data_IF_192119427723
#
_entry.id   IF_192119427723
#
_cell.length_a   1.000
_cell.length_b   1.000
_cell.length_c   1.000
_cell.angle_alpha   90.00
_cell.angle_beta   90.00
_cell.angle_gamma   90.00
#
_symmetry.space_group_name_H-M   'P 1'
#
loop_
_entity.id
_entity.type
_entity.pdbx_description
1 polymer ?
#
# COMPACT_ATOMS: atom_id res chain seq x y z
N UNK A 1 -14.21 -12.42 -14.72
CA UNK A 1 -13.74 -11.66 -13.09
C UNK A 1 -13.05 -10.16 -13.87
N UNK A 2 -13.12 -8.79 -13.56
CA UNK A 2 -12.37 -8.43 -14.80
C UNK A 2 -10.88 -7.54 -13.54
N UNK A 3 -9.99 -6.93 -14.32
CA UNK A 3 -9.55 -6.21 -13.64
C UNK A 3 -8.81 -5.02 -14.24
N UNK A 4 -8.02 -4.47 -14.06
CA UNK A 4 -7.04 -3.30 -13.94
C UNK A 4 -5.72 -3.17 -14.31
N UNK A 5 -4.73 -3.72 -15.06
CA UNK A 5 -3.49 -3.75 -15.24
C UNK A 5 -2.79 -2.52 -15.81
N UNK A 6 -1.61 -2.43 -14.70
CA UNK A 6 -0.32 -1.12 -15.47
C UNK A 6 0.32 -1.62 -15.18
N UNK A 7 1.02 -1.31 -16.27
CA UNK A 7 2.54 -1.83 -16.77
C UNK A 7 3.22 -0.38 -16.74
N UNK A 8 4.01 -0.73 -15.76
CA UNK A 8 5.71 0.05 -15.89
C UNK A 8 6.58 -0.28 -16.46
N UNK A 9 7.06 -0.08 -17.52
CA UNK A 9 8.86 -0.46 -18.30
C UNK A 9 9.73 0.01 -17.50
N UNK A 10 10.55 -0.59 -18.18
CA UNK A 10 12.23 0.22 -17.31
C UNK A 10 12.62 1.50 -17.80
N UNK A 11 13.14 2.29 -17.41
CA UNK A 11 13.51 3.17 -17.84
C UNK A 11 14.65 3.57 -18.89
N UNK A 12 14.03 4.38 -19.66
CA UNK A 12 15.00 4.27 -20.91
C UNK A 12 15.84 5.50 -20.59
N UNK A 13 17.63 5.19 -20.56
CA UNK A 13 18.39 6.09 -20.95
C UNK A 13 19.04 6.85 -22.20
N UNK A 14 18.50 8.15 -22.75
CA UNK A 14 19.34 8.64 -24.41
C UNK A 14 19.69 9.91 -23.73
N UNK A 15 21.32 9.73 -24.16
CA UNK A 15 22.01 10.68 -24.05
C UNK A 15 21.94 11.75 -25.26
N UNK A 16 21.08 12.98 -25.38
CA UNK A 16 21.56 13.90 -26.15
C UNK A 16 22.27 14.94 -25.47
N UNK A 17 22.59 15.53 -26.64
CA UNK A 17 23.39 16.78 -26.59
C UNK A 17 23.97 16.99 -24.94
N UNK A 18 24.94 16.12 -24.44
CA UNK A 18 25.40 16.47 -23.24
C UNK A 18 24.59 16.04 -21.68
N UNK A 19 22.93 15.95 -22.11
CA UNK A 19 21.88 15.91 -21.11
C UNK A 19 21.37 13.83 -21.49
N UNK A 20 21.52 13.32 -19.92
CA UNK A 20 20.68 12.46 -19.79
C UNK A 20 19.42 12.90 -19.55
N UNK A 21 18.55 11.88 -20.64
CA UNK A 21 17.35 12.27 -20.96
C UNK A 21 16.48 10.90 -20.05
N UNK A 22 15.84 10.54 -19.19
CA UNK A 22 15.66 9.66 -18.67
C UNK A 22 13.78 9.64 -19.07
N UNK A 23 13.59 8.33 -19.88
CA UNK A 23 11.90 8.69 -20.03
C UNK A 23 11.04 6.90 -19.67
N UNK A 24 9.83 7.61 -19.00
CA UNK A 24 9.47 6.30 -18.29
C UNK A 24 8.11 5.79 -18.85
N UNK A 25 7.83 4.94 -19.96
CA UNK A 25 6.65 4.41 -20.35
C UNK A 25 5.73 3.44 -19.37
N UNK A 26 4.64 3.95 -19.34
CA UNK A 26 3.79 3.07 -18.18
C UNK A 26 2.36 2.86 -19.23
N UNK A 27 2.01 1.93 -19.39
CA UNK A 27 0.53 1.16 -19.88
C UNK A 27 -0.73 0.96 -18.84
N UNK A 28 -1.95 1.83 -19.48
CA UNK A 28 -2.89 1.66 -18.18
C UNK A 28 -4.06 0.99 -19.02
N UNK A 29 -4.89 -0.76 -18.91
CA UNK A 29 -5.54 -0.96 -19.71
C UNK A 29 -6.74 -1.49 -18.54
N UNK A 30 -7.91 -1.60 -18.89
CA UNK A 30 -8.94 -1.50 -17.85
C UNK A 30 -10.16 -2.63 -18.49
N UNK A 31 -10.94 -2.99 -17.44
CA UNK A 31 -11.86 -3.95 -17.95
C UNK A 31 -11.45 -5.87 -18.70
N UNK A 32 -9.69 -6.38 -17.89
CA UNK A 32 -9.01 -7.12 -18.78
C UNK A 32 -9.60 -8.22 -17.60
N UNK A 33 -9.95 -9.54 -18.38
CA UNK A 33 -10.60 -11.11 -17.12
C UNK A 33 -9.21 -11.80 -16.88
N UNK A 34 -9.51 -12.48 -15.78
CA UNK A 34 -8.39 -12.77 -15.26
C UNK A 34 -7.73 -13.60 -15.92
N UNK A 35 -7.93 -14.63 -17.18
CA UNK A 35 -6.71 -15.29 -18.12
C UNK A 35 -5.91 -14.56 -18.52
N UNK A 36 -6.62 -13.61 -19.09
CA UNK A 36 -6.11 -12.07 -20.04
C UNK A 36 -4.43 -12.00 -19.13
N UNK A 37 -5.49 -11.69 -17.74
CA UNK A 37 -3.96 -11.04 -17.36
C UNK A 37 -2.62 -11.82 -17.03
N UNK A 38 -3.00 -13.29 -16.55
CA UNK A 38 -2.28 -14.46 -16.37
C UNK A 38 -1.90 -14.27 -17.91
N UNK A 39 -2.22 -14.41 -19.29
CA UNK A 39 -1.84 -14.66 -20.63
C UNK A 39 -0.71 -13.24 -20.74
N UNK A 40 -1.40 -12.06 -20.37
CA UNK A 40 -0.18 -11.14 -20.35
C UNK A 40 1.20 -11.38 -19.09
N UNK A 41 0.59 -11.62 -17.97
CA UNK A 41 1.97 -11.39 -16.88
C UNK A 41 3.16 -13.05 -17.95
N UNK A 42 2.40 -14.04 -18.75
CA UNK A 42 3.80 -14.89 -18.69
C UNK A 42 4.44 -14.71 -20.42
N UNK A 43 3.95 -13.81 -21.12
CA UNK A 43 4.38 -13.05 -22.18
C UNK A 43 5.47 -12.04 -22.03
N UNK A 44 5.10 -11.51 -20.59
CA UNK A 44 6.12 -9.99 -20.46
C UNK A 44 7.59 -11.11 -20.01
N UNK A 45 6.95 -12.46 -19.15
CA UNK A 45 8.40 -12.83 -18.59
C UNK A 45 8.83 -13.19 -19.65
N UNK A 46 8.55 -14.16 -21.01
CA UNK A 46 8.77 -14.38 -22.14
C UNK A 46 9.52 -13.69 -23.00
N UNK A 47 9.18 -12.30 -22.69
CA UNK A 47 10.20 -11.11 -23.36
C UNK A 47 11.25 -10.68 -22.53
N UNK A 48 11.55 -11.58 -21.46
CA UNK A 48 12.76 -11.86 -20.75
C UNK A 48 13.04 -10.17 -19.82
N UNK A 49 11.55 -9.89 -19.42
CA UNK A 49 10.90 -8.85 -18.61
C UNK A 49 11.61 -9.85 -16.71
N UNK A 50 11.86 -9.51 -16.12
CA UNK A 50 11.69 -10.01 -14.41
C UNK A 50 10.85 -8.86 -13.68
N UNK A 51 9.38 -9.48 -13.67
CA UNK A 51 8.58 -8.57 -13.28
C UNK A 51 7.90 -8.89 -11.25
N UNK A 52 7.90 -7.21 -11.16
CA UNK A 52 7.68 -6.77 -9.44
C UNK A 52 6.00 -6.72 -9.70
N UNK A 53 5.10 -7.55 -9.35
CA UNK A 53 3.51 -7.75 -9.04
C UNK A 53 3.28 -6.94 -7.60
N UNK A 54 2.40 -5.91 -7.84
CA UNK A 54 1.90 -5.34 -6.73
C UNK A 54 0.52 -5.27 -6.89
N UNK A 55 -1.13 -5.43 -5.83
CA UNK A 55 -2.09 -5.21 -6.15
C UNK A 55 -2.79 -4.63 -5.34
N UNK A 56 -3.45 -4.03 -5.76
CA UNK A 56 -4.40 -2.39 -4.94
C UNK A 56 -6.16 -3.28 -5.68
N UNK A 57 -6.49 -3.30 -4.29
CA UNK A 57 -7.89 -3.77 -4.42
C UNK A 57 -8.69 -2.25 -4.69
N UNK A 58 -9.76 -2.18 -5.39
CA UNK A 58 -10.61 -1.01 -5.30
C UNK A 58 -10.94 0.02 -4.03
N UNK A 59 -11.21 0.51 -3.86
CA UNK A 59 -11.36 1.63 -2.84
C UNK A 59 -12.88 1.11 -2.22
N UNK A 60 -13.73 1.04 -3.32
CA UNK A 60 -15.52 0.31 -3.28
C UNK A 60 -15.57 -0.77 -4.05
N UNK A 61 -16.10 -1.39 -3.98
CA UNK A 61 -16.54 -2.67 -4.56
C UNK A 61 -17.99 -2.81 -5.98
N UNK A 62 -18.31 -3.07 -6.43
CA UNK A 62 -19.74 -2.93 -7.54
C UNK A 62 -20.84 -2.66 -6.90
N UNK A 63 -21.00 -2.55 -5.61
CA UNK A 63 -21.86 -1.99 -4.46
C UNK A 63 -21.76 -1.09 -3.82
N UNK A 64 -20.95 -0.39 -4.48
CA UNK A 64 -20.69 0.58 -3.30
C UNK A 64 -19.83 0.54 -1.70
N UNK A 65 -19.26 -1.01 -1.84
CA UNK A 65 -19.13 -1.17 0.03
C UNK A 65 -17.57 -1.48 -0.20
N UNK A 66 -16.61 -0.88 0.99
CA UNK A 66 -15.52 -0.87 1.02
C UNK A 66 -14.70 -2.71 0.89
N UNK A 67 -14.18 -2.85 -0.16
CA UNK A 67 -13.74 -4.61 0.19
C UNK A 67 -13.43 -4.85 1.26
N UNK A 68 -13.58 -5.83 2.01
CA UNK A 68 -13.08 -6.13 3.15
C UNK A 68 -11.72 -6.98 3.24
N UNK A 69 -10.64 -6.26 3.70
CA UNK A 69 -9.23 -6.75 4.00
C UNK A 69 -9.05 -8.50 4.86
N UNK A 70 -10.59 -8.31 5.54
CA UNK A 70 -10.04 -9.91 6.22
C UNK A 70 -10.82 -10.81 5.06
N UNK A 71 -11.58 -10.79 4.27
CA UNK A 71 -11.74 -11.56 3.03
C UNK A 71 -10.88 -12.12 2.22
N UNK A 72 -10.21 -10.78 2.06
CA UNK A 72 -9.03 -11.33 1.01
C UNK A 72 -7.69 -11.76 1.16
N UNK A 73 -7.45 -11.68 2.59
CA UNK A 73 -6.54 -12.63 3.61
C UNK A 73 -6.69 -13.81 4.19
N UNK A 74 -8.19 -14.35 4.31
CA UNK A 74 -9.07 -15.53 4.58
C UNK A 74 -8.41 -16.52 3.05
N UNK A 75 -9.05 -15.76 1.82
CA UNK A 75 -8.86 -16.24 0.51
C UNK A 75 -7.14 -16.75 -0.06
N UNK A 76 -6.57 -15.94 0.65
CA UNK A 76 -4.89 -16.40 0.83
C UNK A 76 -4.87 -17.68 0.98
N UNK A 77 -5.09 -17.28 2.37
CA UNK A 77 -5.01 -18.87 3.48
C UNK A 77 -5.62 -20.08 3.47
N UNK A 78 -6.55 -20.09 2.55
CA UNK A 78 -7.59 -20.75 1.65
C UNK A 78 -6.51 -22.12 0.68
N UNK A 79 -6.08 -21.01 -0.13
CA UNK A 79 -5.39 -20.87 -1.19
C UNK A 79 -3.80 -21.23 -0.79
N UNK A 80 -3.41 -21.33 0.36
CA UNK A 80 -2.15 -21.60 0.75
C UNK A 80 -1.42 -20.84 0.66
N UNK A 81 -1.49 -19.53 0.28
CA UNK A 81 -0.42 -18.47 -0.04
C UNK A 81 -0.09 -17.74 1.32
N UNK A 82 1.16 -17.62 2.01
CA UNK A 82 1.43 -17.10 3.16
C UNK A 82 1.63 -15.66 2.53
N UNK A 83 1.16 -14.52 3.65
CA UNK A 83 1.17 -13.08 3.24
C UNK A 83 1.70 -12.18 4.62
N UNK A 84 1.33 -10.99 4.39
CA UNK A 84 1.47 -9.98 5.46
C UNK A 84 0.83 -9.03 5.46
N UNK A 85 -0.11 -8.72 6.63
CA UNK A 85 -1.16 -7.45 6.40
C UNK A 85 -0.28 -6.61 7.09
N UNK A 86 -0.34 -5.57 6.76
CA UNK A 86 -0.19 -3.89 7.72
C UNK A 86 -1.07 -2.99 7.50
N UNK A 87 -1.24 -2.53 9.11
CA UNK A 87 -2.62 -1.81 9.26
C UNK A 87 -1.91 -0.17 8.70
N UNK A 88 -2.72 0.45 7.96
CA UNK A 88 -2.08 2.21 7.32
C UNK A 88 -3.19 2.80 8.47
N UNK A 89 -2.99 3.70 8.98
CA UNK A 89 -3.64 5.00 9.72
C UNK A 89 -3.51 6.23 9.32
N UNK A 90 -4.55 6.97 8.59
CA UNK A 90 -3.73 8.13 7.95
C UNK A 90 -5.02 9.72 8.96
N UNK A 91 -4.39 9.10 10.59
CA UNK A 91 -4.30 10.21 11.46
C UNK A 91 -3.79 11.41 11.24
N UNK A 92 -4.51 12.41 11.56
CA UNK A 92 -3.65 13.88 11.34
C UNK A 92 -4.72 14.96 12.57
N UNK A 93 -4.11 15.50 13.12
CA UNK A 93 -4.86 16.29 14.49
C UNK A 93 -4.11 16.95 14.76
N UNK A 94 -4.82 17.83 15.73
CA UNK A 94 -4.30 18.65 17.55
C UNK A 94 -3.72 17.33 18.24
N UNK A 95 -2.66 17.80 19.41
CA UNK A 95 -2.07 17.06 19.96
C UNK A 95 -3.18 15.87 20.92
N UNK A 96 -4.15 16.45 21.36
CA UNK A 96 -4.89 15.96 22.05
C UNK A 96 -5.82 14.75 21.71
N UNK A 97 -6.17 15.16 20.11
CA UNK A 97 -6.35 13.68 19.46
C UNK A 97 -5.45 12.41 19.38
N UNK A 98 -4.01 13.28 19.09
CA UNK A 98 -3.21 12.15 18.84
C UNK A 98 -3.01 11.23 19.62
N UNK A 99 -2.96 12.17 21.10
CA UNK A 99 -2.83 11.02 22.22
C UNK A 99 -3.87 10.23 22.92
N UNK A 100 -4.92 10.35 22.32
CA UNK A 100 -6.28 9.23 22.45
C UNK A 100 -5.48 7.98 21.44
N UNK A 101 -5.51 8.52 19.86
CA UNK A 101 -5.13 7.44 19.13
C UNK A 101 -3.91 6.34 19.51
N UNK A 102 -2.98 7.70 20.19
CA UNK A 102 -1.23 6.98 20.62
C UNK A 102 -1.98 5.92 21.94
N UNK A 103 -2.51 6.39 23.10
CA UNK A 103 -2.53 5.49 23.81
C UNK A 103 -3.78 3.68 23.78
N UNK A 104 -4.39 4.09 22.29
CA UNK A 104 -5.11 2.53 21.91
C UNK A 104 -4.05 1.88 21.43
N UNK A 105 -3.17 2.52 20.63
CA UNK A 105 -2.42 1.76 19.85
C UNK A 105 -1.18 0.67 21.01
N UNK A 106 -0.92 1.58 21.87
CA UNK A 106 -0.17 0.93 23.18
C UNK A 106 -1.24 0.10 24.01
N UNK A 107 -2.11 0.26 24.11
CA UNK A 107 -3.33 -0.77 24.79
C UNK A 107 -3.10 -2.26 24.62
N UNK A 108 -2.35 -2.13 22.71
CA UNK A 108 -2.89 -3.04 22.50
C UNK A 108 -0.97 -3.78 22.00
N UNK A 109 -0.24 -3.07 22.17
CA UNK A 109 1.29 -3.81 22.28
C UNK A 109 2.16 -3.13 21.00
N UNK A 110 1.28 -2.49 20.38
CA UNK A 110 1.75 -2.29 19.12
C UNK A 110 2.81 -0.96 19.03
N UNK A 111 4.14 -1.01 18.64
CA UNK A 111 4.52 0.09 18.41
C UNK A 111 4.34 1.23 17.35
N UNK A 112 4.75 2.73 17.91
CA UNK A 112 4.00 3.94 16.78
C UNK A 112 5.13 4.78 16.84
N UNK A 113 4.79 5.96 15.74
CA UNK A 113 5.81 6.99 15.24
C UNK A 113 4.64 7.93 15.29
N UNK A 114 5.60 9.33 16.02
CA UNK A 114 4.75 10.50 16.29
C UNK A 114 5.31 11.54 15.49
N UNK A 115 4.91 12.41 14.47
CA UNK A 115 5.82 13.35 13.55
C UNK A 115 4.99 14.54 14.38
N UNK A 116 5.24 15.66 14.08
CA UNK A 116 4.84 16.81 14.70
C UNK A 116 5.52 18.06 13.70
N UNK A 117 4.50 18.27 12.76
CA UNK A 117 4.86 19.56 12.00
C UNK A 117 4.24 20.82 12.50
N UNK A 118 4.97 21.82 12.89
CA UNK A 118 4.82 23.28 13.65
C UNK A 118 5.11 24.34 12.79
N UNK A 119 4.05 25.30 12.32
CA UNK A 119 4.06 25.97 11.26
C UNK A 119 4.34 27.38 11.66
N UNK A 120 5.86 27.76 11.51
CA UNK A 120 6.23 29.04 12.35
C UNK A 120 6.30 30.21 11.08
N UNK A 121 5.52 31.30 11.12
CA UNK A 121 5.28 31.83 10.13
C UNK A 121 4.74 33.22 10.96
N UNK A 122 5.01 34.99 10.86
CA UNK A 122 4.85 36.11 11.22
C UNK A 122 3.50 36.11 12.47
N UNK A 123 2.80 35.86 12.06
CA UNK A 123 1.35 35.46 13.19
C UNK A 123 1.36 34.26 13.42
N UNK A 124 2.16 33.42 13.43
CA UNK A 124 1.92 31.79 14.80
C UNK A 124 2.44 31.98 16.18
N UNK A 125 1.26 31.36 16.62
CA UNK A 125 1.72 31.52 18.24
C UNK A 125 2.86 30.51 18.52
N UNK A 126 3.24 29.54 17.80
CA UNK A 126 4.34 28.56 17.88
C UNK A 126 5.67 29.00 17.64
N UNK A 127 6.96 29.21 18.62
CA UNK A 127 8.02 29.30 18.61
C UNK A 127 8.61 27.53 18.95
N UNK A 128 9.28 27.78 18.11
CA UNK A 128 10.31 26.37 18.28
C UNK A 128 11.19 26.50 19.79
N UNK A 129 11.72 27.47 20.13
CA UNK A 129 12.42 27.75 21.65
C UNK A 129 11.45 27.42 22.52
N UNK A 130 10.17 27.56 22.41
CA UNK A 130 9.24 27.19 23.89
C UNK A 130 8.32 26.21 23.22
N UNK A 131 8.94 24.91 23.56
CA UNK A 131 8.32 23.55 23.38
C UNK A 131 6.42 23.61 24.00
N UNK A 132 6.24 24.31 24.78
CA UNK A 132 4.79 24.54 25.46
C UNK A 132 4.06 25.07 24.48
N UNK A 133 4.43 25.73 23.23
CA UNK A 133 3.73 26.21 22.55
C UNK A 133 3.49 25.09 20.68
N UNK A 134 3.90 24.27 21.23
CA UNK A 134 4.05 23.33 19.99
C UNK A 134 2.57 22.49 19.83
N UNK A 135 1.95 22.65 21.38
CA UNK A 135 0.13 22.08 21.56
C UNK A 135 -0.63 23.26 20.71
N UNK A 136 -0.01 23.84 20.41
CA UNK A 136 -1.52 25.03 19.41
C UNK A 136 -2.40 24.40 18.52
N UNK A 137 -3.41 24.40 18.36
CA UNK A 137 -4.41 24.38 17.62
C UNK A 137 -4.15 24.17 15.99
N UNK A 138 -3.74 25.50 15.95
CA UNK A 138 -4.46 26.03 14.28
C UNK A 138 -2.69 26.31 13.70
N UNK A 139 -1.50 26.31 14.49
CA UNK A 139 0.05 26.08 13.92
C UNK A 139 0.36 25.00 13.80
N UNK A 140 -0.15 23.96 14.98
CA UNK A 140 0.92 22.79 14.63
C UNK A 140 -0.08 21.59 14.28
N UNK A 141 0.31 20.93 13.97
CA UNK A 141 -0.29 19.43 13.36
C UNK A 141 0.60 18.23 13.54
N UNK A 142 0.02 17.46 14.22
CA UNK A 142 0.65 15.76 14.77
C UNK A 142 0.20 14.83 13.66
N UNK A 143 0.74 13.44 13.29
CA UNK A 143 0.24 12.74 12.71
C UNK A 143 0.99 11.43 13.43
N UNK A 144 0.20 10.57 13.50
CA UNK A 144 1.10 9.05 14.00
C UNK A 144 0.77 8.13 13.37
N UNK A 145 1.90 7.20 13.09
CA UNK A 145 1.61 6.27 11.96
C UNK A 145 2.17 5.18 12.85
N UNK A 146 0.99 3.40 12.88
CA UNK A 146 1.14 2.60 13.52
C UNK A 146 2.26 1.59 13.14
N UNK A 147 3.10 0.88 13.78
CA UNK A 147 3.88 0.06 13.25
C UNK A 147 3.04 -1.55 13.59
N UNK A 148 2.13 -1.68 13.39
CA UNK A 148 0.99 -2.77 13.93
C UNK A 148 0.71 -3.35 12.05
N UNK A 149 1.73 -4.73 11.99
CA UNK A 149 1.96 -5.97 11.32
C UNK A 149 1.67 -7.15 11.54
N UNK A 150 0.85 -8.64 11.15
CA UNK A 150 1.33 -9.67 11.12
C UNK A 150 0.75 -10.74 9.94
N UNK A 151 1.21 -11.61 10.19
CA UNK A 151 0.95 -12.69 9.33
C UNK A 151 -0.46 -13.17 9.42
N UNK A 152 -1.07 -12.96 10.48
CA UNK A 152 -2.87 -13.38 10.74
C UNK A 152 -3.63 -12.00 10.90
N UNK A 153 -4.32 -11.99 9.75
CA UNK A 153 -5.05 -10.69 9.99
C UNK A 153 -5.56 -10.57 10.90
N UNK A 154 -6.41 -11.30 11.38
CA UNK A 154 -6.86 -11.76 12.95
C UNK A 154 -6.41 -10.48 14.41
N UNK A 155 -5.20 -10.37 14.35
CA UNK A 155 -4.61 -10.00 15.02
C UNK A 155 -4.80 -8.74 15.10
N UNK A 156 -5.04 -8.01 13.88
CA UNK A 156 -5.19 -6.21 13.77
C UNK A 156 -6.63 -6.11 13.56
N UNK A 157 -7.54 -6.98 14.30
CA UNK A 157 -8.81 -6.94 14.28
C UNK A 157 -9.45 -5.48 14.98
N UNK A 158 -8.73 -5.87 16.04
CA UNK A 158 -9.46 -4.80 17.62
C UNK A 158 -8.45 -3.39 17.16
N UNK A 159 -7.69 -3.32 16.51
CA UNK A 159 -7.13 -2.17 16.58
C UNK A 159 -7.58 -1.54 15.31
N UNK A 160 -8.19 -2.24 14.02
CA UNK A 160 -9.02 -2.22 12.86
C UNK A 160 -10.62 -1.36 13.36
N UNK A 161 -11.13 -1.86 14.34
CA UNK A 161 -12.49 -1.78 14.72
C UNK A 161 -12.82 -0.45 15.11
N UNK A 162 -11.99 -1.10 16.45
CA UNK A 162 -11.71 0.53 17.30
C UNK A 162 -11.21 1.85 16.81
N UNK A 163 -10.51 1.93 15.79
CA UNK A 163 -9.61 3.31 15.43
C UNK A 163 -11.15 3.39 14.11
N UNK A 164 -11.74 2.89 13.41
CA UNK A 164 -13.14 2.84 12.84
C UNK A 164 -14.04 3.24 13.33
N UNK A 165 -14.30 3.10 14.60
CA UNK A 165 -15.17 3.61 15.89
C UNK A 165 -14.82 4.90 16.19
N UNK A 166 -13.41 5.64 16.29
CA UNK A 166 -13.07 6.79 16.21
C UNK A 166 -12.93 7.75 15.04
N UNK A 167 -13.88 6.88 13.72
CA UNK A 167 -14.37 7.66 12.31
C UNK A 167 -12.63 8.26 11.83
N UNK A 168 -11.28 6.96 12.28
CA UNK A 168 -10.17 7.20 11.70
C UNK A 168 -9.76 6.70 10.24
N UNK A 169 -9.77 6.87 9.31
CA UNK A 169 -9.52 6.83 8.06
C UNK A 169 -8.28 5.53 8.14
N UNK A 170 -8.94 4.16 7.92
CA UNK A 170 -7.97 3.00 8.31
C UNK A 170 -7.59 2.13 6.98
N UNK A 171 -6.71 1.65 6.46
CA UNK A 171 -6.60 0.82 5.28
C UNK A 171 -5.81 -0.61 6.03
N UNK A 172 -5.81 -2.03 5.81
CA UNK A 172 -5.20 -2.65 5.52
C UNK A 172 -4.90 -3.25 4.18
N UNK A 173 -3.72 -3.04 4.29
CA UNK A 173 -2.53 -3.59 2.90
C UNK A 173 -2.05 -5.02 3.26
N UNK A 174 -2.44 -6.03 2.30
CA UNK A 174 -1.91 -7.08 2.00
C UNK A 174 -1.51 -7.73 0.94
N UNK A 175 -0.16 -7.79 1.39
CA UNK A 175 1.37 -8.47 0.71
C UNK A 175 1.48 -9.84 0.88
N UNK A 176 1.21 -10.85 -0.34
CA UNK A 176 1.18 -11.95 -0.35
C UNK A 176 3.33 -12.24 -0.29
N UNK A 177 3.42 -12.91 0.49
CA UNK A 177 4.62 -13.95 0.37
C UNK A 177 5.25 -14.88 -1.00
N UNK A 178 4.92 -14.33 -1.78
CA UNK A 178 5.15 -15.61 -3.62
C UNK A 178 6.19 -15.28 -4.21
N UNK A 179 6.82 -16.11 -4.41
CA UNK A 179 8.51 -16.26 -5.22
C UNK A 179 7.92 -15.20 -6.63
N UNK A 180 9.20 -14.45 -6.82
CA UNK A 180 9.48 -14.05 -8.07
C UNK A 180 9.07 -15.07 -8.92
N UNK A 181 8.43 -14.18 -10.42
CA UNK A 181 8.66 -15.11 -11.28
C UNK A 181 7.67 -16.73 -11.53
N UNK A 182 6.88 -16.66 -10.05
CA UNK A 182 6.30 -18.44 -9.90
C UNK A 182 4.59 -18.10 -10.87
N UNK A 183 4.50 -18.50 -11.88
CA UNK A 183 3.24 -18.74 -12.70
C UNK A 183 2.35 -19.20 -11.77
N UNK A 184 2.51 -20.22 -12.10
CA UNK A 184 1.47 -21.42 -10.67
C UNK A 184 0.72 -20.35 -9.48
N UNK A 185 1.59 -19.93 -8.90
CA UNK A 185 1.56 -18.96 -7.64
C UNK A 185 0.85 -17.53 -8.03
N UNK A 186 1.20 -16.82 -9.19
CA UNK A 186 0.43 -16.21 -10.26
C UNK A 186 -0.96 -16.08 -9.90
N UNK A 187 -1.38 -16.80 -10.99
CA UNK A 187 -2.59 -17.17 -10.82
C UNK A 187 -3.49 -17.34 -10.03
N UNK A 188 -3.07 -18.16 -9.03
CA UNK A 188 -3.59 -17.94 -7.78
C UNK A 188 -4.12 -17.42 -6.81
N UNK A 189 -2.76 -16.57 -6.71
CA UNK A 189 -2.78 -15.03 -6.16
C UNK A 189 -3.96 -14.04 -6.66
N UNK A 190 -4.06 -13.82 -7.81
CA UNK A 190 -4.79 -13.07 -8.35
C UNK A 190 -6.06 -13.41 -8.18
N UNK A 191 -6.64 -14.58 -8.01
CA UNK A 191 -7.72 -15.32 -7.93
C UNK A 191 -8.23 -14.92 -6.76
N UNK A 192 -7.57 -14.23 -5.31
CA UNK A 192 -8.15 -14.08 -4.59
C UNK A 192 -8.57 -13.12 -4.58
N UNK A 193 -7.98 -11.75 -4.89
CA UNK A 193 -8.62 -10.69 -4.74
C UNK A 193 -9.89 -10.31 -5.59
N UNK A 194 -10.06 -8.98 -5.39
CA UNK A 194 -12.03 -8.58 -5.73
C UNK A 194 -11.58 -8.29 -7.18
N UNK A 195 -13.17 -7.96 -7.69
CA UNK A 195 -12.80 -7.61 -9.09
C UNK A 195 -12.73 -6.15 -9.17
N UNK A 196 -12.31 -5.52 -10.39
CA UNK A 196 -11.83 -3.97 -10.71
C UNK A 196 -9.96 -4.23 -9.23
N UNK A 197 -9.41 -4.96 -9.25
CA UNK A 197 -8.36 -5.11 -8.28
C UNK A 197 -7.08 -4.54 -9.15
N UNK A 198 -6.23 -3.45 -9.21
CA UNK A 198 -5.68 -2.76 -9.94
C UNK A 198 -4.21 -3.49 -9.51
N UNK A 199 -4.06 -4.43 -10.70
CA UNK A 199 -2.48 -5.28 -10.83
C UNK A 199 -1.42 -4.10 -11.84
N UNK A 200 -0.49 -3.97 -10.67
CA UNK A 200 0.46 -3.27 -11.28
C UNK A 200 1.62 -4.22 -11.37
N UNK A 201 2.26 -4.31 -13.16
CA UNK A 201 3.42 -5.12 -13.49
C UNK A 201 4.47 -4.03 -13.53
N UNK A 202 5.41 -3.82 -12.54
CA UNK A 202 6.66 -3.17 -12.50
C UNK A 202 7.89 -3.91 -13.19
N UNK A 203 8.24 -3.81 -14.16
CA UNK A 203 9.22 -4.42 -15.01
C UNK A 203 10.31 -4.40 -14.56
N UNK A 204 11.91 -5.26 -14.90
CA UNK A 204 13.05 -5.00 -14.68
C UNK A 204 13.58 -5.72 -15.95
N UNK A 205 14.50 -5.11 -16.62
CA UNK A 205 15.61 -6.21 -17.82
C UNK A 205 15.86 -7.24 -16.51
N UNK A 206 15.27 -8.26 -16.66
CA UNK A 206 15.77 -10.01 -16.14
C UNK A 206 17.48 -9.92 -16.48
N UNK A 207 18.27 -9.75 -15.02
CA UNK A 207 19.72 -10.11 -15.45
C UNK A 207 19.70 -11.11 -16.40
N UNK A 208 20.30 -11.15 -17.29
CA UNK A 208 21.14 -11.97 -18.10
C UNK A 208 22.36 -12.62 -17.40
N UNK A 209 22.01 -13.79 -16.53
CA UNK A 209 23.03 -14.46 -15.73
C UNK A 209 24.04 -15.19 -16.91
N UNK A 210 25.10 -14.56 -17.36
CA UNK A 210 25.79 -14.84 -18.51
C UNK A 210 26.37 -15.94 -17.72
N UNK A 211 26.66 -17.39 -18.36
CA UNK A 211 26.91 -18.76 -18.36
C UNK A 211 28.31 -18.28 -17.33
#
# INVERSE_FOLDING_TARGET
MTFQVKTVFPKEETAENNKFIERTFNELVEGIELDEVVTLYEQLLNKGYSINVNFAPPQLDNKGTEPDPFMIANRLELAGISYKATLKLKASGDYESMVKIAKLIEQQDYDYDITAKLQIRENSTVDFEKESSWFDKDYTKYTILPKASSQDIADLRTLYDDLIEMNQKVTINIKAKVKKDDDDAFATQLASYPEDTLVIFKLSDAEIHGD
#
